data_IF_399331773599
#
_entry.id   IF_399331773599
#
_cell.length_a   1.000
_cell.length_b   1.000
_cell.length_c   1.000
_cell.angle_alpha   90.00
_cell.angle_beta   90.00
_cell.angle_gamma   90.00
#
_symmetry.space_group_name_H-M   'P 1'
#
loop_
_entity.id
_entity.type
_entity.pdbx_description
1 polymer ?
#
# COMPACT_ATOMS: atom_id res chain seq x y z
N UNK A 1 -6.11 -49.34 -21.59
CA UNK A 1 -6.73 -48.42 -20.17
C UNK A 1 -6.69 -47.14 -20.73
N UNK A 2 -7.72 -46.72 -20.29
CA UNK A 2 -7.35 -45.39 -19.96
C UNK A 2 -6.16 -44.26 -19.31
N UNK A 3 -5.27 -43.81 -19.61
CA UNK A 3 -4.22 -42.82 -18.94
C UNK A 3 -4.49 -42.33 -17.39
N UNK A 4 -5.36 -42.44 -17.14
CA UNK A 4 -5.98 -41.94 -15.83
C UNK A 4 -6.34 -43.43 -15.09
N UNK A 5 -6.16 -44.19 -15.79
CA UNK A 5 -6.59 -45.89 -14.64
C UNK A 5 -4.83 -46.17 -14.87
N UNK A 6 -4.02 -45.83 -15.26
CA UNK A 6 -2.79 -46.18 -15.44
C UNK A 6 -1.81 -45.38 -14.33
N UNK A 7 -2.37 -44.30 -14.58
CA UNK A 7 -1.85 -43.29 -13.29
C UNK A 7 -2.09 -43.86 -12.09
N UNK A 8 -3.69 -44.20 -11.75
CA UNK A 8 -4.18 -44.29 -10.41
C UNK A 8 -3.51 -45.47 -10.40
N UNK A 9 -3.35 -46.65 -10.47
CA UNK A 9 -2.13 -47.80 -10.03
C UNK A 9 -0.88 -47.67 -9.82
N UNK A 10 -0.17 -46.97 -10.63
CA UNK A 10 1.23 -46.39 -10.76
C UNK A 10 1.56 -45.47 -9.08
N UNK A 11 0.66 -44.77 -8.36
CA UNK A 11 0.37 -43.92 -7.52
C UNK A 11 0.22 -44.88 -6.45
N UNK A 12 -0.55 -45.85 -6.42
CA UNK A 12 -1.07 -47.01 -5.44
C UNK A 12 0.48 -47.33 -5.17
N UNK A 13 1.26 -47.84 -6.31
CA UNK A 13 2.65 -48.87 -5.52
C UNK A 13 3.28 -48.12 -5.39
N UNK A 14 3.99 -46.50 -5.99
CA UNK A 14 4.82 -45.50 -5.37
C UNK A 14 4.27 -45.58 -3.86
N UNK A 15 3.40 -45.53 -3.06
CA UNK A 15 3.08 -44.93 -1.68
C UNK A 15 3.32 -46.46 -0.62
N UNK A 16 3.55 -47.49 -1.43
CA UNK A 16 3.84 -48.35 -0.05
C UNK A 16 4.87 -49.07 -0.79
N UNK A 17 6.53 -48.66 0.12
CA UNK A 17 8.20 -49.30 -0.09
C UNK A 17 8.01 -50.59 -0.42
N UNK A 18 7.19 -51.62 0.14
CA UNK A 18 7.22 -53.08 0.17
C UNK A 18 6.56 -53.53 -0.78
N UNK A 19 5.66 -53.02 -1.78
CA UNK A 19 4.81 -53.23 -3.13
C UNK A 19 5.49 -52.60 -3.79
N UNK A 20 6.26 -51.84 -4.19
CA UNK A 20 7.36 -51.04 -5.14
C UNK A 20 8.68 -52.00 -5.04
N UNK A 21 8.93 -52.31 -4.13
CA UNK A 21 9.94 -53.19 -4.39
C UNK A 21 10.12 -54.90 -4.91
N UNK A 22 8.96 -55.51 -4.22
CA UNK A 22 8.34 -56.78 -4.90
C UNK A 22 8.02 -56.31 -6.62
N UNK A 23 7.37 -54.91 -6.99
CA UNK A 23 7.77 -54.67 -8.58
C UNK A 23 8.75 -54.59 -8.89
N UNK A 24 9.80 -53.70 -8.76
CA UNK A 24 11.29 -53.89 -9.24
C UNK A 24 11.44 -55.39 -9.94
N UNK A 25 11.20 -56.03 -8.64
CA UNK A 25 12.07 -57.26 -8.94
C UNK A 25 11.06 -58.23 -9.66
N UNK A 26 10.36 -58.01 -10.88
CA UNK A 26 9.66 -59.08 -11.59
C UNK A 26 10.28 -58.57 -12.92
N UNK A 27 11.03 -58.37 -13.39
CA UNK A 27 11.33 -58.52 -15.37
C UNK A 27 10.99 -60.64 -15.11
N UNK A 28 9.77 -60.49 -16.04
CA UNK A 28 9.33 -62.00 -16.51
C UNK A 28 9.39 -63.13 -15.62
N UNK A 29 8.02 -63.73 -15.78
CA UNK A 29 7.37 -65.08 -15.26
C UNK A 29 7.53 -65.15 -13.37
N UNK A 30 6.00 -64.97 -13.07
CA UNK A 30 5.40 -66.12 -12.49
C UNK A 30 3.57 -65.46 -12.10
N UNK A 31 2.52 -66.28 -12.71
CA UNK A 31 1.09 -65.46 -12.36
C UNK A 31 0.64 -65.62 -11.40
N UNK A 32 1.74 -67.02 -10.34
CA UNK A 32 1.38 -66.67 -8.63
C UNK A 32 1.67 -65.42 -7.93
N UNK A 33 2.48 -64.31 -8.66
CA UNK A 33 3.35 -63.16 -7.62
C UNK A 33 2.10 -62.43 -8.36
N UNK A 34 1.52 -62.08 -9.23
CA UNK A 34 0.29 -61.19 -9.73
C UNK A 34 -0.59 -61.21 -8.66
N UNK A 35 -1.12 -62.50 -8.79
CA UNK A 35 -2.37 -62.50 -7.48
C UNK A 35 -2.24 -62.23 -6.21
N UNK A 36 -1.11 -62.11 -5.55
CA UNK A 36 -0.92 -61.80 -4.63
C UNK A 36 -1.05 -60.18 -4.38
N UNK A 37 -0.54 -59.52 -5.48
CA UNK A 37 -0.46 -58.24 -5.54
C UNK A 37 -1.74 -57.70 -5.39
N UNK A 38 -2.29 -58.13 -6.76
CA UNK A 38 -3.95 -57.75 -6.74
C UNK A 38 -4.91 -58.13 -5.62
N UNK A 39 -4.65 -59.07 -4.52
CA UNK A 39 -5.25 -59.47 -3.31
C UNK A 39 -5.06 -57.93 -2.29
N UNK A 40 -3.91 -58.14 -2.33
CA UNK A 40 -3.27 -56.84 -1.06
C UNK A 40 -4.24 -55.65 -1.64
N UNK A 41 -4.33 -55.31 -3.06
CA UNK A 41 -4.45 -53.95 -3.49
C UNK A 41 -6.54 -54.01 -3.40
N UNK A 42 -6.88 -55.56 -3.14
CA UNK A 42 -8.25 -56.00 -2.96
C UNK A 42 -8.79 -55.38 -1.52
N UNK A 43 -7.73 -56.07 -0.59
CA UNK A 43 -8.00 -55.86 1.06
C UNK A 43 -7.91 -54.19 1.31
N UNK A 44 -7.50 -53.31 0.50
CA UNK A 44 -7.21 -52.16 0.41
C UNK A 44 -8.39 -51.12 0.00
N UNK A 45 -9.20 -52.04 -0.34
CA UNK A 45 -10.88 -51.33 -1.11
C UNK A 45 -10.30 -51.08 -2.66
N UNK A 46 -9.55 -51.66 -3.41
CA UNK A 46 -9.48 -50.93 -4.91
C UNK A 46 -9.86 -52.32 -5.47
N UNK A 47 -10.38 -52.55 -6.67
CA UNK A 47 -10.51 -53.11 -7.45
C UNK A 47 -10.11 -53.16 -9.05
N UNK A 48 -9.36 -53.88 -9.57
CA UNK A 48 -8.61 -54.05 -10.72
C UNK A 48 -8.13 -55.66 -11.17
N UNK A 49 -8.14 -55.77 -12.54
CA UNK A 49 -8.29 -57.20 -13.07
C UNK A 49 -6.82 -57.44 -13.49
N UNK A 50 -6.74 -58.49 -13.37
CA UNK A 50 -5.08 -58.95 -14.46
C UNK A 50 -5.27 -58.40 -15.39
N UNK A 51 -5.95 -58.10 -16.34
CA UNK A 51 -6.14 -58.22 -17.58
C UNK A 51 -5.66 -56.62 -17.61
N UNK A 52 -5.58 -55.28 -16.75
CA UNK A 52 -5.65 -53.93 -16.32
C UNK A 52 -3.89 -54.17 -16.26
N UNK A 53 -3.40 -55.34 -15.38
CA UNK A 53 -1.92 -55.16 -14.71
C UNK A 53 -0.70 -55.48 -15.98
N UNK A 54 -1.57 -56.10 -16.49
CA UNK A 54 -0.44 -56.78 -17.76
C UNK A 54 -0.11 -55.50 -18.92
N UNK A 55 -1.69 -55.00 -19.70
CA UNK A 55 -1.51 -53.98 -20.21
C UNK A 55 -1.11 -52.38 -19.29
N UNK A 56 -0.74 -52.78 -18.31
CA UNK A 56 0.20 -51.53 -17.91
C UNK A 56 1.68 -51.86 -17.58
N UNK A 57 1.88 -52.94 -17.94
CA UNK A 57 3.15 -52.84 -18.02
C UNK A 57 3.81 -53.14 -19.96
N UNK A 58 3.11 -53.50 -20.35
CA UNK A 58 3.09 -53.64 -21.62
C UNK A 58 3.49 -51.86 -22.77
N UNK A 59 2.67 -50.86 -21.38
CA UNK A 59 2.72 -49.61 -22.21
C UNK A 59 4.18 -48.69 -21.29
N UNK A 60 5.03 -49.25 -20.45
CA UNK A 60 6.41 -48.81 -19.66
C UNK A 60 7.15 -49.40 -20.01
N UNK A 61 8.08 -49.58 -20.96
CA UNK A 61 8.73 -50.63 -21.21
C UNK A 61 9.98 -50.07 -21.17
N UNK A 62 10.41 -48.36 -20.66
CA UNK A 62 11.28 -47.86 -20.33
C UNK A 62 10.99 -47.02 -19.29
N UNK A 63 10.86 -47.27 -18.21
CA UNK A 63 10.05 -46.48 -16.77
C UNK A 63 11.47 -45.85 -16.51
N UNK A 64 11.85 -44.55 -16.50
CA UNK A 64 12.41 -43.62 -16.31
C UNK A 64 11.63 -42.23 -16.03
N UNK A 65 10.99 -42.03 -14.81
CA UNK A 65 9.76 -41.60 -14.35
C UNK A 65 10.64 -40.16 -13.86
N UNK A 66 10.35 -39.10 -14.50
CA UNK A 66 10.70 -37.65 -14.30
C UNK A 66 9.62 -37.28 -12.94
N UNK A 67 9.42 -36.66 -11.92
CA UNK A 67 9.13 -36.17 -10.92
C UNK A 67 8.14 -35.37 -10.97
N UNK A 68 8.09 -34.69 -12.56
CA UNK A 68 7.24 -33.64 -12.27
C UNK A 68 5.61 -33.85 -12.70
N UNK A 69 5.60 -36.01 -12.40
CA UNK A 69 4.06 -35.85 -13.18
C UNK A 69 3.13 -35.47 -11.54
N UNK A 70 3.83 -35.41 -10.60
CA UNK A 70 2.97 -35.55 -9.39
C UNK A 70 2.23 -34.20 -9.28
N UNK A 71 2.32 -32.69 -9.55
CA UNK A 71 1.75 -31.57 -8.86
C UNK A 71 0.47 -31.61 -8.13
N UNK A 72 -0.44 -32.38 -9.27
CA UNK A 72 -1.34 -31.81 -9.38
C UNK A 72 -2.23 -32.29 -8.46
N UNK A 73 -1.98 -33.63 -7.96
CA UNK A 73 -3.12 -34.16 -7.40
C UNK A 73 -3.09 -35.02 -5.63
N UNK A 74 -2.21 -34.06 -5.14
CA UNK A 74 -2.13 -34.44 -3.10
C UNK A 74 -2.82 -33.12 -2.60
N UNK A 75 -3.89 -33.28 -2.35
CA UNK A 75 -4.89 -31.74 -1.55
C UNK A 75 -3.96 -32.00 -0.74
N UNK A 76 -3.16 -30.54 -0.01
CA UNK A 76 -3.09 -30.33 1.63
C UNK A 76 -2.31 -31.62 2.00
N UNK A 77 -0.78 -30.95 1.59
CA UNK A 77 0.65 -31.58 1.52
C UNK A 77 1.13 -29.59 2.36
N UNK A 78 1.36 -29.56 3.72
CA UNK A 78 2.09 -28.61 4.11
C UNK A 78 3.14 -28.22 3.04
N UNK A 79 3.80 -27.50 2.48
CA UNK A 79 4.99 -27.67 2.24
C UNK A 79 5.85 -26.21 2.38
N UNK A 80 6.26 -26.63 3.34
CA UNK A 80 7.35 -25.41 3.92
C UNK A 80 8.31 -24.81 3.21
N UNK A 81 8.85 -25.06 1.99
CA UNK A 81 9.65 -24.72 1.25
C UNK A 81 9.23 -25.12 -0.25
N UNK A 82 8.52 -24.61 -1.33
CA UNK A 82 7.96 -24.20 -2.42
C UNK A 82 8.75 -23.27 -3.89
N UNK A 83 8.87 -23.64 -5.29
CA UNK A 83 9.95 -23.23 -6.05
C UNK A 83 9.07 -23.85 -7.31
N UNK A 84 8.65 -22.64 -8.27
CA UNK A 84 8.00 -22.52 -9.64
C UNK A 84 8.78 -22.48 -10.56
N UNK A 85 9.92 -21.60 -10.62
CA UNK A 85 10.79 -22.07 -11.31
C UNK A 85 10.97 -21.18 -12.50
N UNK A 86 10.48 -21.81 -13.93
CA UNK A 86 10.45 -21.02 -15.24
C UNK A 86 8.93 -21.30 -15.56
N UNK A 87 8.19 -20.60 -16.08
CA UNK A 87 6.84 -20.48 -16.72
C UNK A 87 5.69 -20.14 -15.76
N UNK A 88 4.49 -19.97 -15.77
CA UNK A 88 3.52 -19.37 -15.29
C UNK A 88 2.58 -20.47 -14.09
N UNK A 89 3.62 -19.98 -12.52
CA UNK A 89 3.38 -21.49 -12.32
C UNK A 89 2.02 -20.99 -11.28
N UNK A 90 1.70 -21.91 -9.99
CA UNK A 90 0.36 -21.31 -9.08
C UNK A 90 0.70 -22.52 -8.11
N UNK A 91 0.98 -21.91 -6.81
CA UNK A 91 1.62 -22.04 -5.72
C UNK A 91 0.87 -21.95 -4.55
N UNK A 92 0.05 -23.18 -3.44
CA UNK A 92 -0.23 -22.77 -2.36
C UNK A 92 0.31 -23.34 -1.72
N UNK A 93 0.67 -22.69 -0.05
CA UNK A 93 1.29 -22.74 1.19
C UNK A 93 0.38 -23.94 1.88
N UNK A 94 -0.52 -23.35 2.33
CA UNK A 94 -1.19 -23.83 3.49
C UNK A 94 -1.58 -23.19 4.95
N UNK A 95 -1.53 -24.31 5.59
CA UNK A 95 -1.90 -23.42 7.08
C UNK A 95 -0.40 -23.74 8.11
N UNK A 96 0.72 -23.73 7.60
CA UNK A 96 2.14 -23.81 8.31
C UNK A 96 2.49 -22.42 7.46
N UNK A 97 3.61 -21.58 8.24
CA UNK A 97 4.63 -21.01 8.13
C UNK A 97 5.00 -21.89 7.25
N UNK A 98 5.04 -21.49 5.18
CA UNK A 98 5.58 -21.55 4.40
C UNK A 98 6.61 -21.10 3.81
N UNK A 99 7.07 -21.16 2.69
CA UNK A 99 8.48 -20.63 2.23
C UNK A 99 8.06 -20.65 0.49
N UNK A 100 7.63 -19.53 -0.45
CA UNK A 100 7.55 -20.23 -1.30
C UNK A 100 7.87 -19.02 -2.47
N UNK A 101 8.32 -19.52 -3.30
CA UNK A 101 9.49 -18.75 -4.73
C UNK A 101 8.64 -18.74 -6.17
N UNK A 102 8.13 -17.64 -6.65
CA UNK A 102 7.36 -17.88 -7.87
C UNK A 102 8.73 -18.43 -8.74
N UNK A 103 9.36 -17.28 -9.04
CA UNK A 103 10.75 -18.00 -10.02
C UNK A 103 10.47 -17.08 -11.05
N UNK A 104 10.20 -17.33 -12.34
CA UNK A 104 9.93 -16.40 -13.38
C UNK A 104 8.55 -17.03 -14.32
N UNK A 105 8.36 -16.01 -14.86
CA UNK A 105 6.77 -15.93 -15.23
C UNK A 105 5.59 -15.43 -14.84
N UNK A 106 4.48 -15.26 -14.81
CA UNK A 106 3.42 -14.95 -14.31
C UNK A 106 2.61 -15.41 -13.39
N UNK A 107 3.48 -15.51 -11.79
CA UNK A 107 2.94 -16.44 -10.79
C UNK A 107 1.92 -16.04 -10.14
N UNK A 108 0.89 -17.08 -9.40
CA UNK A 108 0.02 -17.12 -8.71
C UNK A 108 0.17 -17.65 -7.33
N UNK A 109 0.77 -16.52 -6.12
CA UNK A 109 1.76 -17.57 -4.85
C UNK A 109 0.55 -17.26 -3.51
N UNK A 110 0.48 -17.96 -2.82
CA UNK A 110 -0.48 -18.05 -1.82
C UNK A 110 -0.23 -18.63 -0.79
N UNK A 111 0.08 -17.83 0.33
CA UNK A 111 0.98 -18.50 1.89
C UNK A 111 -0.56 -18.89 2.86
N UNK A 112 -1.56 -18.26 2.87
CA UNK A 112 -2.53 -19.22 3.48
C UNK A 112 -2.87 -18.71 5.05
N UNK A 113 -2.57 -19.62 5.93
CA UNK A 113 -2.68 -19.38 7.25
C UNK A 113 -0.67 -19.10 7.30
N UNK A 114 -0.74 -18.91 8.84
CA UNK A 114 0.72 -18.89 9.20
C UNK A 114 1.78 -17.64 9.07
N UNK A 115 2.65 -17.64 9.40
CA UNK A 115 3.86 -17.07 9.07
C UNK A 115 4.46 -17.25 7.85
N UNK A 116 4.39 -16.66 6.68
CA UNK A 116 4.67 -17.01 4.83
C UNK A 116 5.77 -16.10 4.55
N UNK A 117 6.44 -16.75 4.02
CA UNK A 117 7.88 -16.07 3.32
C UNK A 117 7.15 -15.72 1.62
N UNK A 118 6.93 -15.25 0.79
CA UNK A 118 6.93 -15.18 -0.35
C UNK A 118 7.91 -14.38 -1.24
N UNK A 119 7.95 -14.81 -2.01
CA UNK A 119 8.80 -14.32 -3.30
C UNK A 119 8.33 -14.55 -5.18
N UNK A 120 8.00 -13.52 -5.62
CA UNK A 120 7.83 -13.51 -7.03
C UNK A 120 9.05 -13.94 -7.71
N UNK A 121 9.13 -13.17 -7.96
CA UNK A 121 10.80 -13.32 -8.94
C UNK A 121 10.70 -12.55 -10.10
N UNK A 122 10.66 -12.74 -11.46
CA UNK A 122 10.95 -12.37 -12.87
C UNK A 122 9.04 -12.30 -12.87
N UNK A 123 8.37 -11.40 -13.14
CA UNK A 123 7.03 -11.32 -13.99
C UNK A 123 6.19 -10.66 -13.59
N UNK A 124 4.82 -10.45 -13.63
CA UNK A 124 4.00 -9.95 -13.44
C UNK A 124 3.00 -10.92 -12.67
N UNK A 125 3.47 -10.81 -11.36
CA UNK A 125 2.70 -11.66 -9.85
C UNK A 125 1.53 -11.21 -9.46
N UNK A 126 1.02 -12.73 -8.75
CA UNK A 126 -0.12 -12.34 -8.19
C UNK A 126 -0.17 -13.09 -6.68
N UNK A 127 0.36 -12.41 -5.46
CA UNK A 127 0.84 -12.70 -4.33
C UNK A 127 -0.03 -12.48 -3.35
N UNK A 128 -0.58 -13.19 -1.75
CA UNK A 128 -1.07 -13.30 -1.44
C UNK A 128 -0.72 -13.72 -0.08
N UNK A 129 -0.51 -13.13 1.26
CA UNK A 129 0.11 -13.56 2.11
C UNK A 129 -0.91 -14.56 3.28
N UNK A 130 -1.99 -13.82 3.23
CA UNK A 130 -3.25 -14.90 4.42
C UNK A 130 -3.15 -14.27 5.66
N UNK A 131 -3.41 -15.13 6.86
CA UNK A 131 -3.64 -15.03 7.77
C UNK A 131 -2.06 -15.33 8.84
N UNK A 132 -1.80 -14.00 9.03
CA UNK A 132 -0.11 -14.14 9.89
C UNK A 132 0.33 -12.62 9.46
N UNK A 133 1.56 -13.30 10.23
CA UNK A 133 2.31 -11.86 9.81
C UNK A 133 3.41 -12.62 8.95
N UNK A 134 2.90 -11.85 7.25
CA UNK A 134 3.68 -12.67 6.31
C UNK A 134 4.92 -11.76 6.21
N UNK A 135 5.87 -12.01 4.90
CA UNK A 135 6.75 -11.49 4.39
C UNK A 135 6.90 -11.95 3.08
N UNK A 136 6.42 -10.65 2.02
CA UNK A 136 6.03 -10.36 0.63
C UNK A 136 7.19 -9.63 -0.18
N UNK A 137 7.58 -10.22 -1.12
CA UNK A 137 8.46 -9.58 -1.99
C UNK A 137 8.08 -10.02 -3.45
N UNK A 138 7.90 -8.77 -3.95
CA UNK A 138 7.14 -8.90 -5.87
C UNK A 138 8.81 -9.22 -6.62
N UNK A 139 9.82 -8.69 -6.70
CA UNK A 139 10.64 -8.56 -6.67
C UNK A 139 10.90 -7.76 -8.36
N UNK A 140 10.64 -8.20 -9.47
CA UNK A 140 10.65 -7.23 -10.69
C UNK A 140 9.08 -7.91 -11.33
N UNK A 141 8.60 -6.82 -11.68
CA UNK A 141 7.81 -6.76 -12.94
C UNK A 141 6.56 -6.08 -12.45
N UNK A 142 5.21 -5.85 -12.62
CA UNK A 142 4.19 -5.36 -12.35
C UNK A 142 2.95 -6.27 -11.30
N UNK A 143 3.63 -6.07 -10.52
CA UNK A 143 2.76 -7.24 -9.09
C UNK A 143 1.29 -6.72 -8.75
N UNK A 144 0.66 -7.56 -8.11
CA UNK A 144 -0.62 -7.62 -7.53
C UNK A 144 -0.35 -8.39 -6.11
N UNK A 145 -0.23 -7.49 -4.95
CA UNK A 145 0.45 -8.10 -3.48
C UNK A 145 -0.62 -8.11 -2.55
N UNK A 146 -1.19 -8.90 -1.95
CA UNK A 146 -2.04 -9.01 -0.70
C UNK A 146 -1.33 -9.03 0.49
N UNK A 147 -1.33 -8.29 1.64
CA UNK A 147 -1.04 -8.65 3.19
C UNK A 147 -1.57 -9.92 3.38
N UNK A 148 -2.91 -9.33 4.11
CA UNK A 148 -4.03 -9.96 4.23
C UNK A 148 -4.49 -9.64 6.24
N UNK A 149 -4.22 -10.67 6.85
CA UNK A 149 -4.48 -10.42 8.06
C UNK A 149 -3.45 -10.62 9.10
N UNK A 150 -2.75 -9.86 9.81
CA UNK A 150 -1.70 -9.76 10.90
C UNK A 150 -1.24 -8.90 10.28
N UNK A 151 0.93 -8.75 11.03
CA UNK A 151 1.05 -7.48 10.44
C UNK A 151 2.52 -8.15 9.57
N UNK A 152 1.73 -7.03 8.34
CA UNK A 152 2.74 -7.76 7.15
C UNK A 152 4.41 -6.53 6.84
N UNK A 153 5.25 -7.62 6.30
CA UNK A 153 5.92 -6.94 5.80
C UNK A 153 5.98 -6.89 4.37
N UNK A 154 5.95 -5.86 3.22
CA UNK A 154 5.70 -6.04 1.65
C UNK A 154 6.51 -5.24 1.39
N UNK A 155 6.96 -5.52 0.09
CA UNK A 155 7.98 -5.21 -0.79
C UNK A 155 7.64 -5.13 -2.39
N UNK A 156 7.20 -4.10 -3.10
CA UNK A 156 6.92 -4.27 -4.44
C UNK A 156 7.99 -5.04 -5.18
N UNK A 157 9.04 -4.06 -5.22
CA UNK A 157 10.46 -3.96 -5.83
C UNK A 157 10.28 -3.10 -7.25
N UNK A 158 10.33 -3.86 -7.80
CA UNK A 158 10.57 -2.87 -9.64
C UNK A 158 9.20 -3.14 -10.72
N UNK A 159 8.65 -1.92 -10.66
CA UNK A 159 7.54 -2.09 -11.74
C UNK A 159 6.11 -0.96 -11.14
N UNK A 160 5.64 -1.24 -11.36
CA UNK A 160 4.23 -0.36 -11.31
C UNK A 160 3.33 -1.18 -10.42
N UNK A 161 3.28 -1.26 -9.53
CA UNK A 161 2.87 -2.36 -8.51
C UNK A 161 1.07 -2.02 -8.18
N UNK A 162 0.87 -2.84 -7.37
CA UNK A 162 -0.96 -3.55 -7.04
C UNK A 162 -0.75 -3.74 -5.61
N UNK A 163 -0.61 -2.67 -4.39
CA UNK A 163 -0.34 -3.01 -3.07
C UNK A 163 -1.58 -3.25 -2.27
N UNK A 164 -2.21 -4.42 -1.10
CA UNK A 164 -3.09 -3.91 -0.27
C UNK A 164 -2.35 -4.88 0.87
N UNK A 165 -2.29 -3.90 1.82
CA UNK A 165 -1.33 -4.17 3.46
C UNK A 165 -2.79 -5.24 3.86
N UNK A 166 -4.06 -4.55 4.43
CA UNK A 166 -5.04 -4.97 4.56
C UNK A 166 -5.40 -5.14 6.35
N UNK A 167 -5.15 -5.86 7.13
CA UNK A 167 -6.15 -6.14 8.47
C UNK A 167 -4.89 -5.82 9.39
N UNK A 168 -3.96 -4.83 10.35
CA UNK A 168 -3.07 -5.08 11.22
C UNK A 168 -1.86 -3.90 11.21
N UNK A 169 -0.82 -3.61 11.55
CA UNK A 169 -0.02 -2.61 11.31
C UNK A 169 0.87 -3.24 10.23
N UNK A 170 0.96 -3.14 9.12
CA UNK A 170 1.98 -3.30 8.36
C UNK A 170 3.26 -2.56 7.75
N UNK A 171 3.94 -3.04 7.08
CA UNK A 171 5.26 -2.29 6.46
C UNK A 171 5.18 -2.03 4.99
N UNK A 172 5.05 -1.19 4.64
CA UNK A 172 5.02 -1.54 2.96
C UNK A 172 5.61 -0.46 1.94
N UNK A 173 6.54 -1.23 1.58
CA UNK A 173 7.51 -0.12 0.53
C UNK A 173 7.08 -0.72 -0.89
N UNK A 174 6.28 0.97 -2.00
CA UNK A 174 6.40 0.21 -3.53
C UNK A 174 7.59 0.11 -4.19
N UNK A 175 8.42 0.87 -4.36
CA UNK A 175 10.01 0.33 -5.06
C UNK A 175 10.07 1.28 -5.92
N UNK A 176 10.50 0.80 -6.82
CA UNK A 176 10.32 1.80 -8.33
C UNK A 176 9.67 1.33 -9.15
N UNK A 177 8.70 2.57 -9.37
CA UNK A 177 7.96 2.57 -10.65
C UNK A 177 6.29 3.48 -9.89
N UNK A 178 5.58 3.57 -10.93
CA UNK A 178 4.31 4.08 -10.37
C UNK A 178 3.25 2.80 -9.66
N UNK A 179 3.59 3.34 -8.26
CA UNK A 179 2.94 2.30 -7.78
C UNK A 179 1.33 2.48 -7.01
N UNK A 180 0.45 1.44 -6.55
CA UNK A 180 -0.90 2.08 -5.76
C UNK A 180 -0.53 1.39 -4.77
N UNK A 181 -1.01 1.90 -3.40
CA UNK A 181 -0.66 1.02 -1.90
C UNK A 181 -1.94 1.30 -1.01
N UNK A 182 -2.72 0.58 -0.54
CA UNK A 182 -3.58 0.80 0.10
C UNK A 182 -2.96 -0.14 1.64
N UNK A 183 -2.66 0.80 2.59
CA UNK A 183 -2.33 0.39 3.61
C UNK A 183 -3.61 -0.69 4.62
N UNK A 184 -4.65 0.32 4.58
CA UNK A 184 -6.16 -0.86 4.91
C UNK A 184 -6.57 -0.27 6.31
N UNK A 185 -6.31 -1.27 7.39
CA UNK A 185 -6.52 -1.13 8.44
C UNK A 185 -5.88 -1.35 9.78
N UNK A 186 -5.54 -0.37 10.45
CA UNK A 186 -4.32 -0.70 11.37
C UNK A 186 -3.46 0.60 11.38
N UNK A 187 -1.62 0.37 12.11
CA UNK A 187 -1.30 1.67 12.02
C UNK A 187 -0.32 1.19 11.33
N UNK A 188 0.38 1.76 9.95
CA UNK A 188 0.80 1.09 8.71
C UNK A 188 2.35 2.26 8.53
N UNK A 189 2.85 1.56 8.35
CA UNK A 189 4.13 2.35 7.66
C UNK A 189 4.34 2.11 6.16
N UNK A 190 4.11 3.37 5.64
CA UNK A 190 4.05 3.15 4.13
C UNK A 190 5.41 3.74 3.28
N UNK A 191 6.19 3.22 2.38
CA UNK A 191 7.40 4.18 1.58
C UNK A 191 6.75 4.26 0.26
N UNK A 192 6.30 4.92 -0.70
CA UNK A 192 6.30 5.05 -1.97
C UNK A 192 7.37 4.98 -3.04
N UNK A 193 8.45 5.56 -2.50
CA UNK A 193 9.55 4.86 -3.05
C UNK A 193 10.07 5.54 -4.58
N UNK A 194 9.81 5.45 -5.46
CA UNK A 194 10.40 6.21 -6.48
C UNK A 194 9.50 6.12 -7.40
N UNK A 195 8.75 6.96 -8.25
CA UNK A 195 7.85 7.14 -9.29
C UNK A 195 6.44 8.07 -8.96
N UNK A 196 5.55 7.73 -9.57
CA UNK A 196 4.52 8.91 -9.24
C UNK A 196 3.19 8.05 -8.31
N UNK A 197 3.36 7.50 -7.32
CA UNK A 197 2.71 7.05 -6.02
C UNK A 197 1.01 7.70 -6.14
N UNK A 198 0.53 6.40 -5.73
CA UNK A 198 -0.96 6.82 -5.58
C UNK A 198 -0.80 5.96 -3.86
N UNK A 199 -1.78 6.46 -3.10
CA UNK A 199 -1.21 6.05 -1.15
C UNK A 199 -2.42 6.47 -0.72
N UNK A 200 -2.93 5.40 -0.27
CA UNK A 200 -4.58 5.17 0.49
C UNK A 200 -3.89 4.81 1.98
N UNK A 201 -3.90 5.38 3.14
CA UNK A 201 -3.34 5.03 4.93
C UNK A 201 -4.22 4.32 5.09
N UNK A 202 -5.26 4.68 4.56
CA UNK A 202 -6.51 3.73 5.25
C UNK A 202 -7.40 4.05 6.63
N UNK A 203 -7.05 3.62 7.65
CA UNK A 203 -7.40 3.67 8.98
C UNK A 203 -6.28 3.46 9.89
N UNK A 204 -6.35 4.23 10.83
CA UNK A 204 -5.56 4.18 11.93
C UNK A 204 -4.35 5.12 11.73
N UNK A 205 -3.41 5.43 13.25
CA UNK A 205 -2.44 6.17 13.12
C UNK A 205 -1.29 6.06 12.01
N UNK A 206 -1.36 6.09 10.33
CA UNK A 206 -0.19 5.88 9.36
C UNK A 206 0.68 7.09 9.57
N UNK A 207 2.20 6.42 8.83
CA UNK A 207 3.09 6.98 8.63
C UNK A 207 3.46 6.75 7.50
N UNK A 208 3.18 7.50 6.17
CA UNK A 208 3.52 7.65 5.30
C UNK A 208 5.04 8.83 4.47
N UNK A 209 5.36 8.34 3.99
CA UNK A 209 6.30 8.55 2.55
C UNK A 209 6.34 8.46 1.55
N UNK A 210 5.87 9.60 0.40
CA UNK A 210 5.93 9.44 -0.60
C UNK A 210 6.52 8.97 -1.81
N UNK A 211 7.84 9.50 -0.98
CA UNK A 211 9.30 9.08 -1.78
C UNK A 211 9.43 10.41 -2.87
N UNK A 212 10.42 10.25 -4.28
CA UNK A 212 10.62 10.29 -5.38
C UNK A 212 9.51 10.86 -6.19
N UNK A 213 8.57 11.80 -6.20
CA UNK A 213 7.42 11.30 -7.40
C UNK A 213 6.88 12.86 -7.58
N UNK A 214 5.72 12.49 -8.15
CA UNK A 214 4.25 13.64 -8.20
C UNK A 214 3.37 12.85 -7.54
N UNK A 215 3.68 12.62 -6.56
CA UNK A 215 2.46 11.42 -5.76
C UNK A 215 1.16 12.62 -5.11
N UNK A 216 0.16 11.14 -5.26
CA UNK A 216 -0.77 11.37 -4.62
C UNK A 216 -1.42 10.84 -3.02
N UNK A 217 -1.54 11.38 -1.99
CA UNK A 217 -1.58 10.71 -0.77
C UNK A 217 -2.58 11.28 -0.38
N UNK A 218 -3.34 10.42 0.32
CA UNK A 218 -4.60 10.13 1.27
C UNK A 218 -4.06 9.72 2.31
N UNK A 219 -4.04 10.35 3.75
CA UNK A 219 -3.67 9.99 5.05
C UNK A 219 -5.08 8.78 5.85
N UNK A 220 -6.31 9.19 5.30
CA UNK A 220 -7.35 8.79 5.39
C UNK A 220 -8.27 9.04 7.33
N UNK A 221 -8.23 8.32 7.79
CA UNK A 221 -8.52 8.32 9.45
C UNK A 221 -7.59 7.68 10.21
N UNK A 222 -8.15 8.97 11.51
CA UNK A 222 -7.28 9.21 12.53
C UNK A 222 -6.45 9.91 12.30
N UNK A 223 -5.07 10.22 13.30
CA UNK A 223 -3.86 11.27 13.12
C UNK A 223 -2.76 10.77 12.12
N UNK A 224 -2.30 11.01 11.44
CA UNK A 224 -0.84 10.66 10.23
C UNK A 224 0.07 11.28 10.83
N UNK A 225 0.95 11.18 9.75
CA UNK A 225 2.22 11.36 9.75
C UNK A 225 2.51 11.42 8.06
N UNK A 226 2.37 12.48 7.50
CA UNK A 226 2.78 12.26 6.32
C UNK A 226 3.90 13.66 6.03
N UNK A 227 5.09 12.59 4.71
CA UNK A 227 6.20 12.82 3.66
C UNK A 227 5.84 12.90 2.38
N UNK A 228 5.69 14.25 1.71
CA UNK A 228 5.23 14.40 0.21
C UNK A 228 6.63 13.81 -0.23
N UNK A 229 7.61 14.03 0.63
CA UNK A 229 9.16 13.48 -0.50
C UNK A 229 9.69 14.36 -1.40
N UNK A 230 10.03 14.39 -2.31
CA UNK A 230 10.01 15.41 -3.49
C UNK A 230 9.47 15.01 -4.73
N UNK A 231 9.03 16.29 -5.21
CA UNK A 231 7.98 15.88 -6.33
C UNK A 231 7.04 17.60 -6.89
N UNK A 232 6.12 17.36 -7.03
CA UNK A 232 4.71 18.63 -6.79
C UNK A 232 3.30 17.33 -6.25
N UNK A 233 3.06 17.43 -5.44
CA UNK A 233 2.33 16.11 -5.02
C UNK A 233 1.19 16.75 -4.04
N UNK A 234 0.28 16.17 -4.38
CA UNK A 234 -1.40 16.19 -3.95
C UNK A 234 -1.43 15.23 -2.59
N UNK A 235 -1.58 16.05 -1.17
CA UNK A 235 -1.40 15.75 -0.30
C UNK A 235 -3.18 15.81 0.47
N UNK A 236 -3.58 14.72 0.85
CA UNK A 236 -4.85 14.81 1.98
C UNK A 236 -4.72 14.39 3.35
N UNK A 237 -4.53 15.06 4.52
CA UNK A 237 -4.53 14.54 5.85
C UNK A 237 -5.48 13.51 6.23
N UNK A 238 -6.64 13.87 6.26
CA UNK A 238 -8.08 13.11 5.80
C UNK A 238 -8.99 13.47 7.63
N UNK A 239 -9.21 12.67 8.23
CA UNK A 239 -9.58 12.48 9.48
C UNK A 239 -8.73 12.54 10.45
N UNK A 240 -8.53 13.95 11.27
CA UNK A 240 -7.49 13.44 12.12
C UNK A 240 -6.80 14.76 12.85
N UNK A 241 -6.05 14.88 14.44
CA UNK A 241 -4.75 16.12 14.03
C UNK A 241 -3.44 15.58 13.45
N UNK A 242 -3.79 15.95 11.95
CA UNK A 242 -2.58 14.82 11.02
C UNK A 242 -1.44 16.21 11.37
N UNK A 243 -0.16 15.26 11.11
CA UNK A 243 0.98 16.00 10.69
C UNK A 243 1.83 16.00 8.87
N UNK A 244 1.53 17.02 8.23
CA UNK A 244 1.66 17.13 6.92
C UNK A 244 3.35 17.76 6.70
N UNK A 245 4.11 16.65 5.78
CA UNK A 245 5.17 17.82 5.66
C UNK A 245 5.04 17.47 3.52
N UNK A 246 5.13 18.80 3.01
CA UNK A 246 4.99 18.79 1.75
C UNK A 246 6.07 18.49 1.30
N UNK A 247 7.94 18.84 1.47
CA UNK A 247 8.81 18.35 0.87
C UNK A 247 9.40 19.92 -0.14
N UNK A 248 10.13 18.62 -0.89
CA UNK A 248 10.49 19.48 -2.43
C UNK A 248 9.47 19.82 -3.51
N UNK A 249 8.75 20.51 -3.69
CA UNK A 249 7.59 20.43 -4.85
C UNK A 249 6.65 22.09 -4.35
N UNK A 250 5.90 22.01 -5.68
CA UNK A 250 5.09 23.39 -5.83
C UNK A 250 3.92 22.22 -5.09
N UNK A 251 3.74 21.74 -3.89
CA UNK A 251 2.54 21.03 -3.42
C UNK A 251 1.10 21.41 -3.55
N UNK A 252 0.18 20.69 -3.55
CA UNK A 252 -1.21 20.66 -3.14
C UNK A 252 -1.28 20.37 -1.80
N UNK A 253 -1.44 21.17 -0.64
CA UNK A 253 -2.06 20.01 0.85
C UNK A 253 -3.13 20.36 1.21
N UNK A 254 -4.11 19.57 1.46
CA UNK A 254 -5.16 19.55 2.25
C UNK A 254 -5.39 19.36 3.69
N UNK A 255 -4.95 19.69 4.87
CA UNK A 255 -5.45 19.00 6.25
C UNK A 255 -6.67 18.40 6.45
N UNK A 256 -7.81 18.77 6.14
CA UNK A 256 -9.23 18.63 5.94
C UNK A 256 -10.04 18.40 7.39
N UNK A 257 -9.67 17.62 8.14
CA UNK A 257 -10.84 17.46 9.33
C UNK A 257 -9.66 17.09 10.61
N UNK A 258 -9.69 18.30 11.37
CA UNK A 258 -8.85 18.20 13.06
C UNK A 258 -8.07 19.36 12.82
N UNK A 259 -7.54 19.58 14.28
CA UNK A 259 -6.34 20.63 14.41
C UNK A 259 -4.81 20.07 13.49
N UNK A 260 -4.54 20.65 12.58
CA UNK A 260 -3.46 19.63 11.69
C UNK A 260 -2.26 20.77 11.94
N UNK A 261 -1.18 20.13 11.71
CA UNK A 261 0.24 20.58 11.28
C UNK A 261 0.56 20.86 10.07
N UNK A 262 0.62 21.62 9.35
CA UNK A 262 1.24 21.43 8.02
C UNK A 262 2.57 22.48 7.87
N UNK A 263 3.55 21.91 7.26
CA UNK A 263 4.84 22.57 6.54
C UNK A 263 4.63 22.08 5.20
N UNK A 264 4.04 23.35 4.36
CA UNK A 264 4.61 23.02 2.55
C UNK A 264 5.66 23.04 2.09
N UNK A 265 7.13 23.16 3.21
CA UNK A 265 8.38 22.87 2.55
C UNK A 265 8.47 23.62 1.57
N UNK A 266 9.31 23.55 0.46
CA UNK A 266 9.73 24.36 -0.80
C UNK A 266 9.37 24.03 -1.78
N UNK A 267 8.68 25.37 -2.69
CA UNK A 267 8.39 25.58 -3.53
C UNK A 267 7.43 26.80 -4.00
N UNK A 268 6.44 26.65 -4.55
CA UNK A 268 5.11 27.61 -4.69
C UNK A 268 4.06 26.62 -4.22
N UNK A 269 3.26 26.91 -3.12
CA UNK A 269 2.82 26.05 -2.63
C UNK A 269 0.75 26.30 -2.54
N UNK A 270 0.22 25.37 -2.59
CA UNK A 270 -1.37 25.73 -2.38
C UNK A 270 -1.38 24.78 -0.87
N UNK A 271 -1.91 25.59 -0.01
CA UNK A 271 -2.22 25.18 1.08
C UNK A 271 -3.69 25.68 1.53
N UNK A 272 -4.30 24.42 1.63
CA UNK A 272 -5.65 24.58 2.96
C UNK A 272 -5.89 23.52 3.93
N UNK A 273 -5.78 24.60 5.34
CA UNK A 273 -5.28 23.82 6.37
C UNK A 273 -7.13 22.76 6.64
N UNK A 274 -8.00 23.76 6.70
CA UNK A 274 -9.46 22.70 6.69
C UNK A 274 -10.58 22.98 7.94
N UNK A 275 -11.34 21.89 8.48
CA UNK A 275 -11.92 22.45 9.44
C UNK A 275 -11.23 22.25 10.87
N UNK A 276 -10.79 22.99 11.44
CA UNK A 276 -9.92 22.47 13.34
C UNK A 276 -9.24 23.95 13.07
N UNK A 277 -8.10 23.95 14.23
CA UNK A 277 -7.64 24.55 14.64
C UNK A 277 -6.24 24.46 14.29
N UNK A 278 -5.62 25.24 13.23
CA UNK A 278 -4.60 24.74 12.35
C UNK A 278 -3.58 25.51 12.32
N UNK A 279 -2.27 24.91 12.47
CA UNK A 279 -0.68 25.33 12.34
C UNK A 279 -0.49 25.61 10.87
N UNK A 280 0.30 26.65 10.28
CA UNK A 280 -0.15 26.45 8.95
C UNK A 280 1.72 27.14 8.45
N UNK A 281 3.09 26.85 7.99
CA UNK A 281 4.02 27.28 7.72
C UNK A 281 4.12 26.72 5.74
N UNK A 282 4.05 27.99 5.18
CA UNK A 282 4.07 27.85 3.63
C UNK A 282 5.64 27.49 2.71
N UNK A 283 6.61 27.74 4.03
CA UNK A 283 8.19 27.64 3.83
C UNK A 283 8.97 28.51 2.91
N UNK A 284 9.37 27.74 1.60
CA UNK A 284 10.26 28.95 0.86
C UNK A 284 9.26 28.52 -0.58
N UNK A 285 8.57 29.73 -1.29
CA UNK A 285 7.75 30.08 -1.78
C UNK A 285 7.26 31.33 -2.06
N UNK A 286 6.68 31.29 -3.17
CA UNK A 286 5.27 32.16 -3.28
C UNK A 286 3.93 31.25 -3.04
N UNK A 287 3.59 31.05 -1.85
CA UNK A 287 2.26 30.16 -1.58
C UNK A 287 1.55 31.04 -1.37
N UNK A 288 0.19 30.03 -1.48
CA UNK A 288 -1.11 30.27 -1.40
C UNK A 288 -1.77 29.64 -0.45
N UNK A 289 -1.84 30.03 1.06
CA UNK A 289 -2.61 29.69 1.93
C UNK A 289 -4.11 29.97 2.14
N UNK A 290 -4.56 29.37 2.66
CA UNK A 290 -5.95 29.05 3.58
C UNK A 290 -6.08 28.43 5.00
N UNK A 291 -6.47 29.11 6.04
CA UNK A 291 -6.55 28.47 7.22
C UNK A 291 -7.45 27.51 6.91
N UNK A 292 -8.79 27.92 6.66
CA UNK A 292 -10.34 27.42 6.85
C UNK A 292 -11.06 28.17 8.01
N UNK A 293 -11.91 26.88 8.44
CA UNK A 293 -12.84 27.09 9.57
C UNK A 293 -11.99 27.03 10.65
N UNK A 294 -12.04 27.99 11.94
CA UNK A 294 -11.06 27.61 13.34
C UNK A 294 -10.64 28.45 13.87
N UNK A 295 -9.43 28.63 14.76
CA UNK A 295 -8.75 29.43 14.82
C UNK A 295 -7.30 29.45 14.70
N UNK A 296 -6.70 29.59 12.91
CA UNK A 296 -5.50 28.99 12.54
C UNK A 296 -3.72 30.50 12.79
N UNK A 297 -3.41 29.38 12.87
CA UNK A 297 -1.89 30.23 13.22
C UNK A 297 -1.03 30.16 11.80
N UNK A 298 -1.16 30.95 11.06
CA UNK A 298 -0.34 31.07 9.56
C UNK A 298 1.10 31.68 9.30
N UNK A 299 2.09 31.09 8.85
CA UNK A 299 3.41 31.85 8.78
C UNK A 299 3.70 31.49 7.76
N UNK A 300 3.80 31.97 6.69
CA UNK A 300 4.08 32.51 5.25
C UNK A 300 5.56 31.99 4.72
N UNK A 301 6.52 32.90 5.66
CA UNK A 301 7.79 32.34 5.18
C UNK A 301 8.92 33.14 4.23
N UNK A 302 9.31 32.55 3.30
CA UNK A 302 9.90 33.42 2.71
C UNK A 302 9.64 33.58 1.26
N UNK A 303 9.15 34.19 0.83
CA UNK A 303 8.75 34.96 -0.65
C UNK A 303 7.51 36.24 -0.90
N UNK A 304 6.60 35.89 -1.91
CA UNK A 304 5.33 36.81 -1.99
C UNK A 304 4.50 35.58 -1.79
N UNK A 305 3.70 35.59 -0.54
CA UNK A 305 2.48 35.15 -0.17
C UNK A 305 1.52 35.22 -0.58
N UNK A 306 0.07 34.49 -0.51
CA UNK A 306 -0.83 34.94 -1.20
C UNK A 306 -2.26 34.43 0.10
N UNK A 307 -2.46 35.18 1.36
CA UNK A 307 -2.93 34.40 2.50
C UNK A 307 -4.67 34.72 2.24
N UNK A 308 -5.55 33.54 1.89
CA UNK A 308 -6.99 33.78 1.21
C UNK A 308 -7.93 33.50 2.89
N UNK A 309 -8.87 34.44 2.94
CA UNK A 309 -10.07 34.54 3.91
C UNK A 309 -11.34 34.38 3.59
N UNK A 310 -12.04 33.57 3.84
CA UNK A 310 -13.89 33.86 3.88
C UNK A 310 -14.39 33.79 5.02
N UNK A 311 -15.56 34.48 4.59
CA UNK A 311 -16.93 34.46 5.77
C UNK A 311 -16.76 33.29 6.94
N UNK A 312 -16.39 33.37 8.25
CA UNK A 312 -16.56 32.46 9.58
C UNK A 312 -15.60 31.33 8.96
N UNK A 313 -14.55 31.77 8.68
CA UNK A 313 -12.87 31.19 8.75
C UNK A 313 -12.67 31.36 10.64
N UNK A 314 -13.03 32.05 10.62
CA UNK A 314 -13.05 32.00 12.72
C UNK A 314 -11.69 33.22 12.96
N UNK A 315 -10.77 33.27 14.37
CA UNK A 315 -10.24 34.09 14.34
C UNK A 315 -8.42 34.02 14.22
N UNK A 316 -8.14 33.96 12.68
CA UNK A 316 -6.67 33.38 12.62
C UNK A 316 -5.56 34.64 12.58
N UNK A 317 -4.48 34.03 13.01
CA UNK A 317 -2.95 34.33 13.10
C UNK A 317 -2.52 34.52 11.99
N UNK A 318 -1.47 35.79 11.20
CA UNK A 318 -0.56 35.79 10.64
C UNK A 318 0.96 36.22 10.99
N UNK A 319 1.47 35.17 11.43
CA UNK A 319 2.98 35.58 12.02
C UNK A 319 3.94 36.33 11.57
N UNK A 320 4.71 36.61 10.47
CA UNK A 320 5.35 37.11 9.41
C UNK A 320 5.01 37.84 8.26
N UNK A 321 3.86 38.08 8.32
CA UNK A 321 3.17 38.70 6.78
C UNK A 321 4.22 40.02 6.57
N UNK A 322 4.77 40.30 5.46
CA UNK A 322 5.67 41.19 4.83
C UNK A 322 4.58 42.17 3.95
N UNK A 323 4.42 43.18 4.17
CA UNK A 323 3.66 44.25 3.47
C UNK A 323 4.13 45.27 2.03
N UNK A 324 5.27 44.31 2.31
CA UNK A 324 6.12 45.11 0.56
C UNK A 324 6.29 43.78 -0.52
N UNK A 325 5.56 42.32 0.09
CA UNK A 325 6.12 41.04 -0.87
C UNK A 325 4.28 40.20 -0.99
N UNK A 326 3.70 40.41 0.36
CA UNK A 326 2.72 39.72 0.74
C UNK A 326 0.98 40.09 0.25
N UNK A 327 0.20 39.52 -0.23
CA UNK A 327 -1.13 39.76 -0.15
C UNK A 327 -2.31 39.25 1.24
N UNK A 328 -3.28 40.03 1.18
CA UNK A 328 -4.51 39.17 1.74
C UNK A 328 -5.68 39.45 0.90
N UNK A 329 -6.17 37.82 0.43
CA UNK A 329 -7.33 38.16 -0.21
C UNK A 329 -8.46 38.15 0.67
N UNK A 330 -9.77 38.46 0.54
CA UNK A 330 -10.60 38.52 0.97
C UNK A 330 -11.98 37.90 0.18
N UNK A 331 -12.17 36.68 0.59
CA UNK A 331 -13.46 36.35 -0.42
C UNK A 331 -14.67 36.36 0.00
N UNK A 332 -16.24 36.94 -0.81
CA UNK A 332 -17.29 37.33 0.22
C UNK A 332 -18.15 37.94 0.98
N UNK A 333 -16.64 38.45 1.36
CA UNK A 333 -17.25 39.90 2.68
C UNK A 333 -17.58 41.35 1.78
N UNK A 334 -18.68 41.59 1.96
CA UNK A 334 -19.18 43.01 1.57
C UNK A 334 -18.08 44.36 2.82
N UNK A 335 -17.09 44.66 1.83
CA UNK A 335 -16.04 45.44 2.64
C UNK A 335 -16.96 46.60 3.65
N UNK A 336 -18.32 46.62 3.91
CA UNK A 336 -18.62 48.02 4.21
C UNK A 336 -18.82 47.46 6.05
N UNK A 337 -18.53 45.95 6.25
CA UNK A 337 -18.28 45.87 7.88
C UNK A 337 -17.03 45.41 7.83
N UNK A 338 -15.71 45.46 7.78
CA UNK A 338 -14.61 45.74 7.96
C UNK A 338 -14.26 46.58 8.59
N UNK A 339 -13.82 45.98 10.06
CA UNK A 339 -12.57 47.42 10.69
C UNK A 339 -11.61 47.18 11.08
N UNK A 340 -10.65 47.79 11.17
CA UNK A 340 -9.17 47.84 11.46
C UNK A 340 -8.80 48.60 12.80
N UNK A 341 -8.12 47.92 13.38
CA UNK A 341 -7.61 48.52 14.76
C UNK A 341 -6.65 47.70 15.32
N UNK A 342 -5.97 48.07 15.88
CA UNK A 342 -4.42 47.94 16.67
C UNK A 342 -4.44 47.58 17.93
N UNK A 343 -3.95 46.70 18.41
CA UNK A 343 -3.44 45.91 19.50
C UNK A 343 -2.58 45.55 20.18
N UNK A 344 -1.53 45.89 21.04
CA UNK A 344 -0.49 44.91 21.89
C UNK A 344 0.53 44.91 20.74
N UNK A 345 0.95 45.62 20.00
CA UNK A 345 1.80 45.73 18.73
C UNK A 345 0.89 45.07 17.45
N UNK A 346 -0.25 44.20 17.22
CA UNK A 346 -1.14 43.88 16.56
C UNK A 346 -1.54 44.71 15.36
N UNK A 347 -2.20 44.57 14.02
CA UNK A 347 -3.12 44.70 13.26
C UNK A 347 -4.10 43.90 13.41
N UNK A 348 -5.10 44.14 13.87
CA UNK A 348 -6.75 43.49 13.81
C UNK A 348 -7.45 43.69 12.36
N UNK A 349 -7.90 42.78 11.65
CA UNK A 349 -8.68 43.27 10.89
C UNK A 349 -10.32 42.28 10.95
N UNK A 350 -11.05 43.51 11.65
CA UNK A 350 -12.31 42.60 11.87
C UNK A 350 -13.05 42.08 11.04
N UNK A 351 -13.43 41.34 10.16
CA UNK A 351 -14.57 41.15 9.38
C UNK A 351 -16.18 41.03 9.25
N UNK A 352 -16.43 41.84 10.15
CA UNK A 352 -17.65 42.03 11.29
C UNK A 352 -18.69 41.18 11.40
N UNK A 353 -19.65 41.14 12.60
CA UNK A 353 -20.33 40.22 12.82
C UNK A 353 -19.95 39.46 13.55
N UNK A 354 -20.22 38.08 13.44
CA UNK A 354 -19.95 36.37 13.44
C UNK A 354 -18.82 35.62 12.50
N UNK A 355 -17.83 36.87 11.71
CA UNK A 355 -17.76 36.30 10.51
C UNK A 355 -16.00 36.02 10.60
N UNK A 356 -15.49 36.22 12.09
CA UNK A 356 -14.09 36.48 12.40
C UNK A 356 -13.23 37.47 12.20
N UNK A 357 -12.11 37.34 12.77
CA UNK A 357 -11.09 38.67 12.34
C UNK A 357 -9.54 38.23 12.25
N UNK A 358 -8.84 38.72 10.71
CA UNK A 358 -7.35 38.62 11.12
C UNK A 358 -6.39 39.00 11.82
N UNK A 359 -5.81 39.00 12.41
CA UNK A 359 -4.46 39.41 13.19
C UNK A 359 -3.48 39.45 12.66
N UNK A 360 -2.40 40.39 12.13
CA UNK A 360 -0.94 40.43 11.62
C UNK A 360 -0.48 40.37 13.18
N UNK A 361 0.35 39.83 13.48
CA UNK A 361 1.42 40.07 14.30
C UNK A 361 2.35 40.36 14.05
N UNK A 362 2.73 41.42 15.42
CA UNK A 362 3.89 41.86 15.49
C UNK A 362 3.68 43.45 14.42
N UNK A 363 3.15 44.08 13.94
CA UNK A 363 2.84 44.74 12.72
C UNK A 363 1.35 46.00 13.40
N UNK A 364 1.73 46.94 13.51
CA UNK A 364 1.01 48.25 13.04
C UNK A 364 0.52 48.90 11.77
N UNK A 365 -0.17 48.44 10.77
CA UNK A 365 -0.13 49.03 9.49
C UNK A 365 -0.88 49.29 9.25
N UNK A 366 -0.57 50.74 8.65
CA UNK A 366 -1.87 51.37 8.59
C UNK A 366 -2.61 51.10 7.25
N UNK A 367 -4.00 51.97 7.66
CA UNK A 367 -5.32 51.90 6.47
C UNK A 367 -4.15 52.58 4.73
N UNK A 368 -3.60 52.73 4.80
CA UNK A 368 -2.86 53.08 3.47
C UNK A 368 -1.85 51.77 2.71
N UNK A 369 -1.46 51.18 3.80
CA UNK A 369 -0.37 50.06 3.50
C UNK A 369 -1.89 48.65 4.02
N UNK A 370 -2.52 48.66 4.36
CA UNK A 370 -3.84 47.83 3.92
C UNK A 370 -4.43 47.78 2.97
N UNK A 371 -4.44 48.68 2.40
CA UNK A 371 -5.30 49.27 0.79
C UNK A 371 -4.41 48.82 -0.22
N UNK A 372 -2.89 48.36 0.09
CA UNK A 372 -1.87 47.46 -1.39
C UNK A 372 -2.03 46.51 -1.12
N UNK A 373 -2.09 45.65 -0.42
CA UNK A 373 -1.98 44.17 0.14
C UNK A 373 -3.74 43.68 0.33
N UNK A 374 -4.61 44.27 0.90
CA UNK A 374 -5.63 43.67 0.79
C UNK A 374 -6.54 43.93 -0.71
N UNK A 375 -6.75 42.70 -1.41
CA UNK A 375 -8.09 42.50 -2.51
C UNK A 375 -8.97 42.01 -1.98
N UNK A 376 -10.72 42.19 -2.31
CA UNK A 376 -11.77 41.79 -2.16
C UNK A 376 -12.08 41.39 -3.31
N UNK A 377 -12.13 39.69 -3.58
CA UNK A 377 -13.45 39.17 -4.38
C UNK A 377 -14.52 38.75 -4.16
#
# INVERSE_FOLDING_TARGET
>A
MSIENAQKFYVVVKANPELYAEMKGIATSAPSKVESILKKAAEMGYSFSEKDYFSFLESCPDLELDESMLEGVVGGKNISESNGGNGDDTIPGGDDNDSISGGRGNDSLSGGRGNDTIDGGDGNDSLSGGDGNDYIDGSFGNDTISGGYGNDYIDGGYGNDTIFGGSGSDTISGGYGNDYIDGGSGNDSIDGGSGNDSIDGGSGNDSIDGGDGNDYIDGGFDNDYIDGGSGNDIIIGGDGDDRIDGGDGSDTIFGAWGDDTIDGGSGNDSITGGDGSDTIVGGWGNDDISGGSGNDNITGGLGSDTFTFSARDGNDTITDFNSDEDKIEISGSNSDNISISHQDGNTIINLGGDKGSITISGQELSEKDLEKVITYK
#
